data_IF_448538291550
#
_entry.id   IF_448538291550
#
_cell.length_a   1.000
_cell.length_b   1.000
_cell.length_c   1.000
_cell.angle_alpha   90.00
_cell.angle_beta   90.00
_cell.angle_gamma   90.00
#
_symmetry.space_group_name_H-M   'P 1'
#
loop_
_entity.id
_entity.type
_entity.pdbx_description
1 polymer ?
#
# COMPACT_ATOMS: atom_id res chain seq x y z
N UNK A 1 22.35 10.54 1.35
CA UNK A 1 22.34 9.14 2.24
C UNK A 1 24.07 8.27 2.90
N UNK A 2 23.87 8.46 4.17
CA UNK A 2 25.26 8.29 4.87
C UNK A 2 25.51 7.36 4.28
N UNK A 3 24.68 5.92 4.41
CA UNK A 3 24.63 4.59 4.31
C UNK A 3 25.35 4.87 2.56
N UNK A 4 25.18 5.86 1.80
CA UNK A 4 25.88 5.16 0.49
C UNK A 4 27.41 5.49 0.31
N UNK A 5 27.90 6.22 1.68
CA UNK A 5 29.27 6.95 1.70
C UNK A 5 30.00 6.04 2.34
N UNK A 6 29.12 5.29 3.52
CA UNK A 6 30.01 3.87 4.45
C UNK A 6 30.07 2.87 3.34
N UNK A 7 29.04 2.18 2.99
CA UNK A 7 29.15 1.45 1.86
C UNK A 7 30.63 2.05 0.66
N UNK A 8 30.76 3.22 0.76
CA UNK A 8 32.07 3.72 -0.28
C UNK A 8 32.97 3.27 0.53
N UNK A 9 33.40 3.86 1.60
CA UNK A 9 34.39 3.38 2.84
C UNK A 9 34.85 2.43 3.32
N UNK A 10 33.51 1.56 3.50
CA UNK A 10 33.94 -0.19 3.22
C UNK A 10 34.42 -0.86 2.24
N UNK A 11 34.14 -0.47 1.20
CA UNK A 11 35.12 -1.42 -0.51
C UNK A 11 36.18 -0.56 -0.54
N UNK A 12 36.75 1.22 -0.03
CA UNK A 12 37.46 1.94 -0.24
C UNK A 12 38.58 0.61 0.90
N UNK A 13 38.69 0.52 1.67
CA UNK A 13 38.93 -0.35 2.93
C UNK A 13 39.18 -1.91 2.36
N UNK A 14 38.20 -2.58 1.64
CA UNK A 14 38.21 -3.69 0.91
C UNK A 14 37.78 -4.76 2.20
N UNK A 15 36.89 -4.41 2.84
CA UNK A 15 35.90 -5.22 4.16
C UNK A 15 34.93 -5.27 3.26
N UNK A 16 35.00 -6.53 2.59
CA UNK A 16 33.78 -7.04 1.44
C UNK A 16 32.94 -7.59 2.33
N UNK A 17 33.19 -7.88 3.62
CA UNK A 17 32.03 -8.57 4.62
C UNK A 17 31.01 -7.47 4.67
N UNK A 18 31.71 -6.87 5.46
CA UNK A 18 30.82 -4.92 5.74
C UNK A 18 30.19 -4.44 4.77
N UNK A 19 30.65 -4.70 3.39
CA UNK A 19 30.17 -3.58 2.58
C UNK A 19 28.68 -4.82 1.92
N UNK A 20 29.29 -6.05 1.96
CA UNK A 20 27.68 -6.88 1.75
C UNK A 20 26.37 -6.99 3.10
N UNK A 21 27.66 -6.78 4.05
CA UNK A 21 26.19 -6.60 5.09
C UNK A 21 25.46 -5.54 4.85
N UNK A 22 25.76 -4.26 4.74
CA UNK A 22 25.40 -2.75 4.67
C UNK A 22 24.52 -2.88 3.15
N UNK A 23 24.76 -3.37 2.46
CA UNK A 23 23.80 -3.79 0.94
C UNK A 23 22.44 -4.27 1.77
N UNK A 24 22.56 -5.54 1.52
CA UNK A 24 21.38 -6.44 2.39
C UNK A 24 20.71 -5.31 3.80
N UNK A 25 21.17 -4.65 4.51
CA UNK A 25 20.41 -3.82 4.87
C UNK A 25 19.71 -2.70 4.27
N UNK A 26 20.64 -1.97 3.15
CA UNK A 26 20.13 -0.90 2.15
C UNK A 26 18.80 -1.17 1.57
N UNK A 27 18.95 -2.56 1.23
CA UNK A 27 17.96 -3.73 0.23
C UNK A 27 16.69 -3.57 1.11
N UNK A 28 16.29 -4.07 2.32
CA UNK A 28 15.35 -4.07 3.42
C UNK A 28 15.13 -2.70 3.69
N UNK A 29 15.72 -1.73 4.03
CA UNK A 29 15.18 0.08 3.81
C UNK A 29 14.49 0.18 2.92
N UNK A 30 15.32 0.02 1.41
CA UNK A 30 14.12 0.57 0.01
C UNK A 30 12.98 -0.67 0.36
N UNK A 31 12.87 -2.20 0.30
CA UNK A 31 12.19 -2.63 0.37
C UNK A 31 10.68 -2.06 1.28
N UNK A 32 11.12 -1.80 2.64
CA UNK A 32 10.17 -1.27 3.36
C UNK A 32 9.91 -0.10 3.12
N UNK A 33 10.46 0.65 2.44
CA UNK A 33 9.77 1.80 1.80
C UNK A 33 8.68 2.07 1.00
N UNK A 34 9.09 0.79 -0.21
CA UNK A 34 7.75 0.12 -1.36
C UNK A 34 7.17 0.07 -0.63
N UNK A 35 6.61 -1.02 0.13
CA UNK A 35 5.46 -1.43 1.38
C UNK A 35 5.09 -0.13 2.36
N UNK A 36 5.53 0.68 2.52
CA UNK A 36 5.25 1.61 3.39
C UNK A 36 4.05 2.64 2.20
N UNK A 37 5.02 2.89 0.70
CA UNK A 37 4.36 4.34 0.65
C UNK A 37 3.07 3.27 -0.45
N UNK A 38 3.08 2.03 -0.32
CA UNK A 38 1.57 1.37 -1.30
C UNK A 38 0.51 1.14 -0.09
N UNK A 39 1.13 1.03 1.45
CA UNK A 39 0.20 0.66 2.28
C UNK A 39 -0.54 2.44 2.19
N UNK A 40 -0.04 3.32 2.25
CA UNK A 40 -0.06 4.12 2.27
C UNK A 40 -1.41 4.79 1.04
N UNK A 41 -1.11 4.42 -0.08
CA UNK A 41 -2.41 4.37 -1.20
C UNK A 41 -3.41 3.29 -0.90
N UNK A 42 -2.85 2.31 -0.35
CA UNK A 42 -4.11 1.29 -0.29
C UNK A 42 -5.35 1.80 1.05
N UNK A 43 -4.69 2.66 2.14
CA UNK A 43 -5.45 3.41 3.00
C UNK A 43 -6.65 3.76 2.29
N UNK A 44 -6.21 4.93 1.28
CA UNK A 44 -7.03 5.89 0.69
C UNK A 44 -7.76 4.87 -0.28
N UNK A 45 -7.42 4.01 -0.54
CA UNK A 45 -8.54 3.05 -1.68
C UNK A 45 -9.12 2.15 -0.81
N UNK A 46 -9.30 1.39 -0.16
CA UNK A 46 -10.20 1.26 0.74
C UNK A 46 -10.97 1.77 1.34
N UNK A 47 -10.36 3.39 1.58
CA UNK A 47 -11.25 4.36 2.38
C UNK A 47 -12.30 4.22 1.33
N UNK A 48 -12.22 4.39 0.29
CA UNK A 48 -13.58 4.97 -0.88
C UNK A 48 -14.18 3.88 -0.90
N UNK A 49 -13.83 2.77 -1.12
CA UNK A 49 -14.41 1.55 -0.77
C UNK A 49 -15.55 1.01 -0.26
N UNK A 50 -14.96 1.36 1.16
CA UNK A 50 -15.73 1.08 2.35
C UNK A 50 -17.02 2.43 2.37
N UNK A 51 -16.58 3.36 2.17
CA UNK A 51 -17.41 4.03 1.78
C UNK A 51 -18.82 4.04 0.59
N UNK A 52 -17.85 3.14 -0.52
CA UNK A 52 -18.94 3.13 -1.37
C UNK A 52 -19.92 1.39 -0.87
N UNK A 53 -19.40 0.76 0.04
CA UNK A 53 -20.58 -0.60 0.46
C UNK A 53 -21.15 0.17 1.02
N UNK A 54 -20.61 0.98 2.21
CA UNK A 54 -21.56 1.14 3.26
C UNK A 54 -22.97 2.53 3.10
N UNK A 55 -22.33 3.20 1.76
CA UNK A 55 -23.67 4.07 1.60
C UNK A 55 -24.17 3.69 0.45
N UNK A 56 -23.98 2.52 -0.03
CA UNK A 56 -24.65 1.75 -1.57
C UNK A 56 -24.42 2.95 -2.35
N UNK A 57 -23.13 4.34 -2.50
CA UNK A 57 -23.39 4.80 -3.77
C UNK A 57 -22.07 5.43 -3.75
N UNK A 58 -21.41 5.56 -4.94
CA UNK A 58 -20.45 6.28 -5.36
C UNK A 58 -20.50 7.97 -5.84
N UNK A 59 -19.36 8.42 -5.74
CA UNK A 59 -19.23 10.32 -6.33
C UNK A 59 -18.26 9.91 -6.97
N UNK A 60 -18.21 10.86 -8.15
CA UNK A 60 -17.13 11.11 -9.01
C UNK A 60 -15.68 11.43 -8.43
N UNK A 61 -15.37 12.39 -7.03
CA UNK A 61 -14.54 12.47 -6.58
C UNK A 61 -13.72 10.83 -5.95
N UNK A 62 -14.65 10.22 -5.69
CA UNK A 62 -14.23 8.89 -4.90
C UNK A 62 -14.04 7.92 -6.29
N UNK A 63 -14.27 7.72 -7.12
CA UNK A 63 -14.04 7.28 -8.26
C UNK A 63 -12.67 7.67 -8.75
N UNK A 64 -12.18 9.00 -9.07
CA UNK A 64 -11.03 9.37 -8.75
C UNK A 64 -9.84 9.11 -8.02
N UNK A 65 -10.01 9.09 -6.54
CA UNK A 65 -9.60 8.43 -5.59
C UNK A 65 -9.25 7.05 -5.84
N UNK A 66 -9.56 6.18 -6.37
CA UNK A 66 -9.50 4.96 -6.31
C UNK A 66 -8.81 4.77 -7.26
N UNK A 67 -9.04 5.37 -8.64
CA UNK A 67 -8.02 5.18 -9.38
C UNK A 67 -6.87 5.79 -9.35
N UNK A 68 -6.70 6.72 -8.90
CA UNK A 68 -5.49 7.50 -8.79
C UNK A 68 -4.40 6.40 -7.61
N UNK A 69 -5.38 6.11 -6.50
CA UNK A 69 -4.20 5.04 -5.53
C UNK A 69 -4.11 3.83 -6.26
N UNK A 70 -5.05 3.20 -6.84
CA UNK A 70 -4.75 2.05 -7.88
C UNK A 70 -3.34 2.11 -8.81
N UNK A 71 -3.32 3.32 -9.30
CA UNK A 71 -2.16 3.50 -10.07
C UNK A 71 -1.02 3.61 -9.45
N UNK A 72 -1.09 4.56 -8.13
CA UNK A 72 -0.04 4.87 -7.74
C UNK A 72 0.56 3.40 -7.29
N UNK A 73 -0.29 2.56 -6.58
CA UNK A 73 0.45 1.50 -5.85
C UNK A 73 0.90 0.58 -7.38
N UNK A 74 0.61 0.36 -8.24
CA UNK A 74 0.98 0.01 -9.57
C UNK A 74 2.11 0.28 -10.02
N UNK A 75 2.43 1.49 -10.11
CA UNK A 75 3.60 2.65 -10.53
C UNK A 75 4.53 1.89 -9.21
N UNK A 76 4.42 2.43 -8.26
CA UNK A 76 5.35 1.79 -7.06
C UNK A 76 5.82 0.41 -7.01
N UNK A 77 4.76 -0.65 -7.06
CA UNK A 77 5.13 -1.69 -7.13
C UNK A 77 5.83 -2.40 -7.82
N UNK A 78 5.63 -2.05 -9.29
CA UNK A 78 6.68 -2.28 -10.70
C UNK A 78 8.24 -1.85 -10.70
N UNK A 79 9.01 -2.77 -10.79
CA UNK A 79 10.17 -2.69 -11.00
C UNK A 79 10.89 -2.18 -12.36
N UNK A 80 11.78 -0.85 -12.18
CA UNK A 80 12.09 0.12 -13.57
C UNK A 80 12.61 -0.65 -14.34
N UNK A 81 13.77 -1.17 -13.74
CA UNK A 81 14.97 -1.54 -14.58
C UNK A 81 15.46 -3.36 -14.54
N UNK A 82 14.71 -3.59 -13.46
CA UNK A 82 14.69 -5.37 -13.48
C UNK A 82 14.14 -6.17 -14.25
N UNK A 83 12.84 -5.46 -14.47
CA UNK A 83 11.47 -6.00 -14.91
C UNK A 83 10.76 -6.65 -13.33
N UNK A 84 9.88 -6.99 -13.41
CA UNK A 84 8.48 -7.56 -12.41
C UNK A 84 7.97 -6.27 -11.31
N UNK A 85 7.74 -7.51 -9.87
CA UNK A 85 7.49 -6.50 -9.11
C UNK A 85 8.40 -6.31 -7.55
N UNK A 86 7.92 -5.57 -6.82
CA UNK A 86 8.86 -6.00 -5.45
C UNK A 86 7.99 -6.60 -4.65
N UNK A 87 6.41 -6.73 -4.30
CA UNK A 87 5.85 -7.50 -3.67
C UNK A 87 4.90 -7.89 -4.54
N UNK A 88 4.88 -9.38 -4.50
CA UNK A 88 4.01 -10.47 -5.09
C UNK A 88 2.38 -10.10 -4.82
N UNK A 89 1.92 -11.18 -4.72
CA UNK A 89 -0.03 -11.11 -4.39
C UNK A 89 -0.01 -11.21 -3.17
N UNK A 90 0.30 -12.48 -2.37
CA UNK A 90 0.10 -12.37 -1.12
C UNK A 90 0.97 -11.45 -0.31
N UNK A 91 2.13 -10.41 -0.72
CA UNK A 91 2.51 -9.28 -0.16
C UNK A 91 1.59 -8.19 0.10
N UNK A 92 1.11 -8.28 -1.32
CA UNK A 92 0.13 -7.31 -1.95
C UNK A 92 -1.10 -7.17 -0.96
N UNK A 93 -1.76 -8.57 -0.62
CA UNK A 93 -3.13 -8.77 0.03
C UNK A 93 -2.67 -8.63 1.64
N UNK A 94 -1.64 -8.70 2.04
CA UNK A 94 -0.83 -8.54 3.58
C UNK A 94 -1.55 -7.13 3.80
N UNK A 95 -0.19 -6.39 2.56
CA UNK A 95 -0.34 -5.22 2.81
C UNK A 95 -1.54 -4.21 2.91
N UNK A 96 -2.40 -5.00 2.16
CA UNK A 96 -4.20 -3.99 2.31
C UNK A 96 -4.54 -4.60 3.44
N UNK A 97 -4.39 -5.60 4.10
CA UNK A 97 -5.01 -6.11 5.28
C UNK A 97 -4.60 -5.22 6.27
N UNK A 98 -3.48 -4.62 6.15
CA UNK A 98 -3.25 -3.78 7.51
C UNK A 98 -3.62 -2.61 7.36
N UNK A 99 -3.53 -2.10 6.23
CA UNK A 99 -4.09 -0.58 5.40
C UNK A 99 -5.79 -0.62 6.02
N UNK A 100 -6.30 -1.77 5.91
CA UNK A 100 -7.87 -1.78 6.37
C UNK A 100 -7.95 -1.28 7.66
N UNK A 101 -7.17 -1.40 8.60
CA UNK A 101 -7.11 -1.19 9.71
C UNK A 101 -7.60 0.32 10.25
N UNK A 102 -6.48 1.11 9.37
CA UNK A 102 -6.62 2.43 9.33
C UNK A 102 -7.45 3.16 8.50
N UNK A 103 -7.89 2.18 7.27
CA UNK A 103 -8.98 2.96 6.30
C UNK A 103 -10.84 2.51 7.25
N UNK A 104 -10.63 1.54 7.91
CA UNK A 104 -11.82 1.58 8.15
C UNK A 104 -12.45 2.71 9.45
N UNK A 105 -11.19 3.07 10.30
CA UNK A 105 -11.03 4.19 11.11
C UNK A 105 -11.26 5.84 10.80
N UNK A 106 -10.43 5.88 9.54
CA UNK A 106 -10.71 7.03 8.36
C UNK A 106 -12.13 6.85 7.97
N UNK A 107 -12.82 5.85 7.80
CA UNK A 107 -14.00 5.75 7.00
C UNK A 107 -15.16 6.00 8.19
N UNK A 108 -15.34 5.66 9.04
CA UNK A 108 -15.62 5.57 10.41
C UNK A 108 -16.32 7.00 10.71
N UNK A 109 -15.21 8.21 10.02
CA UNK A 109 -15.74 9.53 10.42
C UNK A 109 -16.24 10.55 9.37
N UNK A 110 -16.63 9.35 8.09
CA UNK A 110 -17.28 10.15 6.71
C UNK A 110 -18.28 9.89 6.26
N UNK A 111 -18.75 7.99 6.80
CA UNK A 111 -19.81 7.18 6.45
C UNK A 111 -21.07 7.78 7.40
N UNK A 112 -22.06 8.58 6.52
CA UNK A 112 -23.24 9.14 7.07
C UNK A 112 -22.80 10.42 8.22
N UNK A 113 -21.85 11.04 7.89
CA UNK A 113 -21.48 11.85 8.74
C UNK A 113 -20.85 11.82 10.43
N UNK A 114 -20.43 10.44 10.05
CA UNK A 114 -19.34 9.77 11.35
C UNK A 114 -20.27 9.35 12.29
N UNK A 115 -21.31 8.33 11.96
CA UNK A 115 -22.53 8.06 12.89
C UNK A 115 -21.93 6.74 13.52
N UNK A 116 -21.05 6.29 12.45
CA UNK A 116 -20.94 4.93 13.48
C UNK A 116 -19.35 4.64 13.97
N UNK A 117 -18.98 4.46 14.95
CA UNK A 117 -18.00 3.52 15.63
C UNK A 117 -16.90 2.51 14.49
N UNK A 118 -16.03 2.54 14.43
CA UNK A 118 -14.78 1.71 13.38
C UNK A 118 -15.74 0.18 13.74
N UNK A 119 -15.90 -0.09 14.81
CA UNK A 119 -16.15 -1.76 15.00
C UNK A 119 -18.10 -2.07 14.74
N UNK A 120 -18.92 -0.76 14.80
CA UNK A 120 -19.90 -0.84 14.03
C UNK A 120 -19.88 -0.66 12.35
N UNK A 121 -19.03 0.06 11.92
CA UNK A 121 -19.38 0.28 10.60
C UNK A 121 -18.28 -1.32 10.09
N UNK A 122 -17.47 -1.64 10.83
CA UNK A 122 -16.97 -3.22 10.22
C UNK A 122 -18.11 -4.40 9.89
N UNK A 123 -19.10 -4.24 10.88
CA UNK A 123 -20.29 -5.21 10.55
C UNK A 123 -21.05 -4.99 9.66
N UNK A 124 -21.36 -3.45 9.29
CA UNK A 124 -22.07 -3.16 7.66
C UNK A 124 -21.08 -3.31 6.42
N UNK A 125 -19.69 -3.52 6.44
CA UNK A 125 -19.28 -3.99 5.55
C UNK A 125 -18.29 -5.26 5.24
N UNK A 126 -18.18 -5.75 3.85
CA UNK A 126 -17.71 -6.88 3.64
C UNK A 126 -16.04 -7.17 3.64
N UNK A 127 -15.37 -6.71 4.76
CA UNK A 127 -13.55 -7.27 4.52
C UNK A 127 -13.11 -8.00 3.79
N UNK A 128 -13.76 -9.12 3.36
CA UNK A 128 -13.03 -9.96 2.18
C UNK A 128 -13.15 -9.38 0.65
N UNK A 129 -15.07 -8.97 0.54
CA UNK A 129 -15.20 -8.51 -0.55
C UNK A 129 -14.40 -6.70 -1.24
N UNK A 130 -14.06 -6.36 0.00
CA UNK A 130 -13.24 -5.03 -0.24
C UNK A 130 -12.31 -5.26 -0.56
N UNK A 131 -10.90 -6.05 -0.17
CA UNK A 131 -10.08 -6.79 0.01
C UNK A 131 -9.69 -7.49 -1.37
N UNK A 132 -10.78 -7.87 -1.82
CA UNK A 132 -10.60 -8.62 -3.24
C UNK A 132 -10.82 -7.64 -4.33
N UNK A 133 -11.99 -6.64 -3.73
CA UNK A 133 -11.63 -5.50 -5.04
C UNK A 133 -11.00 -4.98 -5.21
N UNK A 134 -10.39 -4.69 -4.34
CA UNK A 134 -8.85 -3.86 -4.40
C UNK A 134 -8.03 -4.33 -4.82
N UNK A 135 -7.49 -5.84 -4.59
CA UNK A 135 -6.91 -6.42 -5.29
C UNK A 135 -7.31 -6.92 -6.99
N UNK A 136 -8.68 -6.96 -7.01
CA UNK A 136 -8.35 -6.94 -8.77
C UNK A 136 -8.22 -5.92 -9.54
N UNK A 137 -8.45 -4.17 -8.91
CA UNK A 137 -8.21 -3.40 -9.25
C UNK A 137 -6.77 -2.95 -9.44
N UNK A 138 -5.67 -3.50 -8.46
CA UNK A 138 -4.44 -3.19 -8.50
C UNK A 138 -4.01 -4.31 -9.50
N UNK A 139 -4.29 -5.57 -9.65
CA UNK A 139 -3.73 -6.45 -10.97
C UNK A 139 -4.30 -6.19 -12.08
N UNK A 140 -5.35 -5.44 -12.30
CA UNK A 140 -6.16 -5.24 -13.36
C UNK A 140 -5.52 -4.10 -14.58
N UNK A 141 -4.63 -4.28 -15.96
CA UNK A 141 -4.17 -2.79 -16.38
C UNK A 141 -5.42 -2.03 -16.78
N UNK A 142 -6.79 -2.33 -16.88
CA UNK A 142 -7.34 -1.31 -17.46
C UNK A 142 -7.99 -1.06 -16.07
N UNK A 143 -7.46 0.98 -15.57
CA UNK A 143 -8.04 1.83 -14.80
C UNK A 143 -7.92 2.49 -14.51
#
# INVERSE_FOLDING_TARGET
MEEILELKELLLKGDIKGSLTLIDELEEMGRKDIINNIRSYAVILLLHLIKQQAENRTTRSWDVSIRNSVREIQRENKRRKAGGYYLNQEELLETLEEAYLNAIDQASLEVEEGRYEPTELEQRVNREELLNQAMKFILSEDI
#
